data_IF_393496584981
#
_entry.id   IF_393496584981
#
_cell.length_a   1.000
_cell.length_b   1.000
_cell.length_c   1.000
_cell.angle_alpha   90.00
_cell.angle_beta   90.00
_cell.angle_gamma   90.00
#
_symmetry.space_group_name_H-M   'P 1'
#
loop_
_entity.id
_entity.type
_entity.pdbx_description
1 polymer ?
#
# COMPACT_ATOMS: atom_id res chain seq x y z
N UNK A 1 -2.76 5.26 -21.08
CA UNK A 1 -1.86 5.75 -22.35
C UNK A 1 -1.78 7.17 -23.25
N UNK A 2 -3.25 7.85 -23.31
CA UNK A 2 -3.46 8.64 -23.88
C UNK A 2 -2.63 9.91 -22.98
N UNK A 3 -2.18 10.41 -21.75
CA UNK A 3 -1.53 11.09 -21.42
C UNK A 3 0.03 10.53 -21.25
N UNK A 4 0.68 9.74 -21.42
CA UNK A 4 1.85 9.35 -21.57
C UNK A 4 2.37 9.37 -23.35
N UNK A 5 1.24 9.89 -24.23
CA UNK A 5 1.43 9.75 -25.55
C UNK A 5 1.46 11.29 -25.53
N UNK A 6 1.72 12.22 -24.71
CA UNK A 6 1.63 13.91 -24.81
C UNK A 6 2.79 14.14 -24.85
N UNK A 7 3.63 13.23 -23.80
CA UNK A 7 4.86 13.69 -22.79
C UNK A 7 6.06 13.08 -23.94
N UNK A 8 6.07 12.44 -24.79
CA UNK A 8 7.14 11.45 -25.63
C UNK A 8 7.52 12.05 -27.14
N UNK A 9 7.16 13.49 -27.26
CA UNK A 9 7.24 13.88 -28.65
C UNK A 9 8.49 15.23 -28.79
N UNK A 10 9.78 14.86 -28.91
CA UNK A 10 10.61 15.70 -29.61
C UNK A 10 11.74 16.39 -28.61
N UNK A 11 12.88 15.83 -28.29
CA UNK A 11 13.65 16.45 -27.57
C UNK A 11 14.71 17.78 -27.77
N UNK A 12 14.73 18.50 -26.91
CA UNK A 12 15.56 19.61 -26.65
C UNK A 12 15.45 21.39 -26.93
N UNK A 13 14.39 21.19 -27.54
CA UNK A 13 12.92 22.46 -26.86
C UNK A 13 11.84 22.06 -26.05
N UNK A 14 11.62 20.60 -25.84
CA UNK A 14 10.85 20.41 -25.22
C UNK A 14 10.51 20.38 -23.45
N UNK A 15 12.06 20.82 -22.97
CA UNK A 15 12.04 20.66 -21.39
C UNK A 15 11.18 22.41 -20.93
N UNK A 16 11.37 23.42 -21.74
CA UNK A 16 10.29 24.42 -21.20
C UNK A 16 8.85 24.12 -21.68
N UNK A 17 8.49 23.92 -22.92
CA UNK A 17 6.93 23.28 -23.34
C UNK A 17 6.31 22.22 -22.35
N UNK A 18 7.01 21.24 -21.79
CA UNK A 18 6.77 20.33 -20.93
C UNK A 18 6.83 20.66 -19.49
N UNK A 19 7.75 21.43 -19.02
CA UNK A 19 7.47 22.35 -18.07
C UNK A 19 6.17 23.43 -17.70
N UNK A 20 6.00 24.40 -18.59
CA UNK A 20 4.83 25.33 -19.04
C UNK A 20 3.77 24.28 -18.82
N UNK A 21 3.43 23.36 -19.77
CA UNK A 21 2.84 22.36 -19.93
C UNK A 21 1.85 21.61 -18.61
N UNK A 22 3.02 21.11 -17.84
CA UNK A 22 3.05 20.97 -16.01
C UNK A 22 2.31 21.69 -14.90
N UNK A 23 3.02 23.04 -15.28
CA UNK A 23 2.45 24.18 -14.60
C UNK A 23 1.33 24.35 -14.87
N UNK A 24 0.85 24.09 -16.18
CA UNK A 24 -0.95 24.41 -16.78
C UNK A 24 -2.01 23.56 -16.00
N UNK A 25 -1.19 22.19 -16.38
CA UNK A 25 -1.79 20.70 -15.65
C UNK A 25 -1.98 20.90 -14.10
N UNK A 26 -0.93 21.07 -13.26
CA UNK A 26 -0.89 21.51 -11.44
C UNK A 26 -2.08 22.77 -11.59
N UNK A 27 -1.98 24.22 -11.91
CA UNK A 27 -3.12 24.75 -12.05
C UNK A 27 -4.62 24.78 -12.47
N UNK A 28 -4.96 23.60 -13.28
CA UNK A 28 -5.63 23.19 -13.84
C UNK A 28 -6.45 22.07 -12.70
N UNK A 29 -5.23 21.53 -11.58
CA UNK A 29 -6.01 20.42 -10.87
C UNK A 29 -7.26 20.55 -10.03
N UNK A 30 -7.44 22.19 -9.04
CA UNK A 30 -9.25 22.51 -8.62
C UNK A 30 -10.09 22.25 -9.50
N UNK A 31 -10.15 22.15 -11.24
CA UNK A 31 -11.24 21.98 -12.01
C UNK A 31 -11.34 20.54 -12.13
N UNK A 32 -10.16 20.25 -12.41
CA UNK A 32 -9.93 18.56 -13.02
C UNK A 32 -10.35 17.79 -11.82
N UNK A 33 -10.29 17.42 -10.58
CA UNK A 33 -9.49 16.51 -9.85
C UNK A 33 -11.79 16.61 -9.23
N UNK A 34 -12.17 17.97 -8.93
CA UNK A 34 -14.07 17.62 -8.13
C UNK A 34 -15.02 17.29 -10.22
N UNK A 35 -14.25 17.14 -11.03
CA UNK A 35 -14.73 16.89 -11.96
C UNK A 35 -14.81 15.34 -12.38
N UNK A 36 -13.77 14.53 -11.88
CA UNK A 36 -13.38 13.87 -11.75
C UNK A 36 -14.69 12.89 -10.87
N UNK A 37 -14.18 13.38 -9.23
CA UNK A 37 -14.76 13.09 -8.53
C UNK A 37 -16.61 13.13 -8.91
N UNK A 38 -16.85 14.45 -9.20
CA UNK A 38 -18.62 14.37 -9.21
C UNK A 38 -19.29 13.18 -10.52
N UNK A 39 -18.01 13.13 -11.67
CA UNK A 39 -18.49 12.00 -12.33
C UNK A 39 -18.46 10.81 -11.92
N UNK A 40 -17.71 10.20 -11.08
CA UNK A 40 -17.78 8.54 -10.55
C UNK A 40 -18.81 8.80 -9.54
N UNK A 41 -19.02 9.93 -9.04
CA UNK A 41 -20.36 9.85 -7.67
C UNK A 41 -21.36 9.76 -8.66
N UNK A 42 -21.90 10.73 -9.69
CA UNK A 42 -22.94 10.52 -10.27
C UNK A 42 -22.98 9.21 -11.53
N UNK A 43 -22.01 8.91 -12.21
CA UNK A 43 -22.44 7.46 -13.00
C UNK A 43 -22.85 6.52 -11.76
N UNK A 44 -21.89 6.10 -11.06
CA UNK A 44 -21.70 5.25 -9.83
C UNK A 44 -23.31 5.19 -9.70
N UNK A 45 -23.99 5.98 -8.88
CA UNK A 45 -25.24 6.49 -8.62
C UNK A 45 -26.68 5.76 -9.82
N UNK A 46 -26.08 6.15 -10.70
CA UNK A 46 -26.96 6.32 -12.03
C UNK A 46 -26.91 4.46 -12.44
N UNK A 47 -25.20 4.19 -12.35
CA UNK A 47 -25.69 2.29 -12.52
C UNK A 47 -26.37 1.63 -11.72
N UNK A 48 -26.45 2.27 -10.35
CA UNK A 48 -27.27 1.14 -8.87
C UNK A 48 -28.70 1.07 -9.34
N UNK A 49 -28.97 2.54 -9.63
CA UNK A 49 -30.58 3.20 -10.24
C UNK A 49 -30.89 2.38 -11.82
N UNK A 50 -30.13 2.27 -12.11
CA UNK A 50 -30.31 1.24 -13.47
C UNK A 50 -30.54 -0.10 -13.58
N UNK A 51 -29.81 -0.70 -12.77
CA UNK A 51 -29.77 -1.87 -12.46
C UNK A 51 -30.57 -2.43 -11.51
N UNK A 52 -31.03 -1.49 -11.13
CA UNK A 52 -32.41 -2.01 -9.60
C UNK A 52 -33.56 -1.75 -10.72
N UNK A 53 -33.67 -1.00 -11.75
CA UNK A 53 -34.80 -0.85 -12.85
C UNK A 53 -34.47 -1.89 -14.36
N UNK A 54 -33.50 -2.70 -14.28
CA UNK A 54 -33.23 -4.01 -14.73
C UNK A 54 -32.97 -3.30 -16.11
N UNK A 55 -32.54 -2.22 -16.41
CA UNK A 55 -31.86 -1.43 -17.62
C UNK A 55 -30.22 -1.75 -17.24
N UNK A 56 -30.66 -3.37 -17.66
CA UNK A 56 -28.67 -3.72 -17.98
C UNK A 56 -27.93 -2.79 -19.01
N UNK A 57 -28.74 -2.88 -20.04
CA UNK A 57 -27.52 -1.97 -21.12
C UNK A 57 -27.28 -0.68 -20.48
N UNK A 58 -27.95 0.41 -20.39
CA UNK A 58 -28.11 1.62 -19.64
C UNK A 58 -26.71 1.58 -18.69
N UNK A 59 -27.28 0.46 -17.45
CA UNK A 59 -26.16 0.26 -15.97
C UNK A 59 -25.07 -0.25 -16.63
N UNK A 60 -24.80 -0.64 -17.27
CA UNK A 60 -23.69 -1.03 -18.61
C UNK A 60 -23.06 0.19 -18.85
N UNK A 61 -23.24 0.69 -19.58
CA UNK A 61 -22.94 2.40 -19.82
C UNK A 61 -22.62 2.91 -19.07
N UNK A 62 -23.20 3.14 -17.74
CA UNK A 62 -22.57 3.77 -16.69
C UNK A 62 -21.48 2.85 -15.84
N UNK A 63 -21.46 2.19 -15.46
CA UNK A 63 -20.33 0.96 -15.14
C UNK A 63 -18.77 1.51 -16.06
N UNK A 64 -19.35 1.89 -17.68
CA UNK A 64 -17.98 2.24 -18.30
C UNK A 64 -17.94 3.33 -18.32
N UNK A 65 -18.73 3.84 -17.86
CA UNK A 65 -17.98 5.55 -17.37
C UNK A 65 -17.25 5.97 -16.39
N UNK A 66 -17.92 4.88 -15.23
CA UNK A 66 -16.79 4.92 -13.61
C UNK A 66 -15.69 4.20 -14.33
N UNK A 67 -15.48 3.31 -14.70
CA UNK A 67 -14.41 2.85 -15.29
C UNK A 67 -13.31 3.58 -15.81
N UNK A 68 -13.87 4.52 -17.07
CA UNK A 68 -12.83 5.23 -17.61
C UNK A 68 -12.54 6.42 -16.64
N UNK A 69 -13.19 6.71 -15.93
CA UNK A 69 -13.24 8.04 -14.77
C UNK A 69 -12.00 7.41 -13.76
N UNK A 70 -12.32 6.36 -13.19
CA UNK A 70 -11.73 5.57 -12.41
C UNK A 70 -9.92 5.30 -12.79
N UNK A 71 -9.57 4.88 -14.11
CA UNK A 71 -8.45 4.75 -15.30
C UNK A 71 -7.69 6.32 -15.10
N UNK A 72 -8.52 7.88 -15.72
CA UNK A 72 -8.40 8.52 -15.26
C UNK A 72 -7.47 9.11 -13.57
N UNK A 73 -8.60 8.73 -12.61
CA UNK A 73 -8.08 9.28 -11.25
C UNK A 73 -6.82 8.53 -10.96
N UNK A 74 -6.34 6.77 -11.82
CA UNK A 74 -5.55 6.59 -10.94
C UNK A 74 -3.68 7.15 -12.18
N UNK A 75 -4.52 7.60 -13.46
CA UNK A 75 -3.47 8.59 -14.00
C UNK A 75 -2.93 10.03 -13.82
N UNK A 76 -4.08 10.49 -12.76
CA UNK A 76 -3.56 11.60 -11.81
C UNK A 76 -2.82 11.44 -10.63
N UNK A 77 -3.14 10.63 -9.95
CA UNK A 77 -2.90 10.06 -8.81
C UNK A 77 -1.31 9.81 -8.68
N UNK A 78 -0.82 9.35 -9.79
CA UNK A 78 1.02 9.38 -9.65
C UNK A 78 1.47 10.51 -9.87
N UNK A 79 0.88 11.90 -9.84
CA UNK A 79 2.15 12.42 -9.68
C UNK A 79 0.99 14.55 -9.14
N UNK A 80 -0.14 13.97 -8.95
CA UNK A 80 -0.60 15.01 -8.41
C UNK A 80 -0.91 15.46 -7.28
N UNK A 81 -0.46 16.62 -6.21
CA UNK A 81 -0.57 16.53 -4.71
C UNK A 81 -1.48 15.04 -3.81
N UNK A 82 -0.75 14.55 -3.24
CA UNK A 82 -1.71 13.82 -2.10
C UNK A 82 -2.63 14.64 -1.63
N UNK A 83 -2.37 15.86 -1.19
CA UNK A 83 -3.03 16.64 -0.05
C UNK A 83 -4.23 17.53 -1.24
N UNK A 84 -4.06 17.12 -2.58
CA UNK A 84 -5.00 18.13 -3.56
C UNK A 84 -6.45 16.41 -3.78
N UNK A 85 -5.73 14.89 -3.71
CA UNK A 85 -6.53 13.87 -3.90
C UNK A 85 -7.42 13.82 -2.69
N UNK A 86 -7.07 14.64 -1.64
CA UNK A 86 -7.70 14.23 -0.25
C UNK A 86 -8.57 15.44 -0.52
N UNK A 87 -8.37 16.72 -0.51
CA UNK A 87 -9.07 18.05 -0.63
C UNK A 87 -10.15 17.87 -1.53
N UNK A 88 -10.41 16.78 -2.95
CA UNK A 88 -11.30 16.57 -3.76
C UNK A 88 -11.56 15.68 -3.79
N UNK A 89 -11.66 15.16 -2.35
CA UNK A 89 -12.85 13.78 -2.36
C UNK A 89 -12.16 12.22 -3.30
N UNK A 90 -11.27 12.39 -3.77
CA UNK A 90 -10.65 11.57 -4.45
C UNK A 90 -10.69 10.18 -3.19
N UNK A 91 -9.76 10.13 -2.54
CA UNK A 91 -9.88 9.57 -1.75
C UNK A 91 -10.98 8.60 -1.13
N UNK A 92 -12.24 9.24 -0.33
CA UNK A 92 -13.32 8.85 -0.41
C UNK A 92 -13.74 8.32 -1.47
N UNK A 93 -14.10 9.15 -2.22
CA UNK A 93 -15.02 8.40 -3.78
C UNK A 93 -13.99 6.91 -4.18
N UNK A 94 -13.10 6.92 -3.85
CA UNK A 94 -12.43 5.18 -4.54
C UNK A 94 -12.25 4.61 -3.25
N UNK A 95 -12.60 4.65 -1.99
CA UNK A 95 -12.88 3.76 -1.33
C UNK A 95 -14.23 3.47 -0.51
N UNK A 96 -15.56 4.29 -1.49
CA UNK A 96 -16.78 4.00 -0.94
C UNK A 96 -16.65 2.73 -2.25
N UNK A 97 -16.35 2.79 -3.50
CA UNK A 97 -16.12 1.93 -4.43
C UNK A 97 -15.22 0.59 -4.15
N UNK A 98 -14.57 0.31 -3.42
CA UNK A 98 -13.71 -0.76 -2.55
C UNK A 98 -15.01 -2.40 -2.30
N UNK A 99 -16.02 -1.64 -2.10
CA UNK A 99 -17.03 -2.67 -1.85
C UNK A 99 -17.68 -3.32 -3.24
N UNK A 100 -17.40 -2.94 -3.98
CA UNK A 100 -18.43 -3.03 -5.34
C UNK A 100 -17.27 -3.83 -6.38
N UNK A 101 -17.88 -5.27 -6.92
CA UNK A 101 -17.00 -5.70 -7.30
C UNK A 101 -16.38 -5.75 -8.85
N UNK A 102 -17.34 -5.03 -9.64
CA UNK A 102 -17.37 -4.01 -10.92
C UNK A 102 -16.22 -2.87 -11.00
N UNK A 103 -15.17 -2.75 -9.77
CA UNK A 103 -14.70 -1.17 -9.52
C UNK A 103 -13.56 -1.08 -8.30
N UNK A 104 -13.36 -2.24 -7.51
CA UNK A 104 -12.82 -2.82 -6.58
C UNK A 104 -11.51 -2.79 -6.49
N UNK A 105 -11.01 -3.41 -8.18
CA UNK A 105 -9.76 -3.47 -8.34
C UNK A 105 -9.15 -1.87 -8.61
N UNK A 106 -9.99 -1.24 -9.81
CA UNK A 106 -9.19 -0.12 -10.17
C UNK A 106 -9.23 0.79 -9.11
N UNK A 107 -9.97 1.24 -7.89
CA UNK A 107 -10.11 1.58 -6.64
C UNK A 107 -9.28 1.32 -6.12
N UNK A 108 -8.78 0.26 -5.99
CA UNK A 108 -7.29 -0.31 -5.16
C UNK A 108 -6.07 0.33 -5.90
N UNK A 109 -5.89 -0.07 -6.93
CA UNK A 109 -4.69 0.80 -8.25
C UNK A 109 -4.79 2.29 -7.87
N UNK A 110 -5.68 2.99 -7.45
CA UNK A 110 -5.72 3.94 -7.05
C UNK A 110 -4.44 4.04 -5.31
N UNK A 111 -5.42 3.37 -4.34
CA UNK A 111 -4.35 3.45 -3.19
C UNK A 111 -3.15 2.85 -2.99
N UNK A 112 -3.11 1.92 -4.18
CA UNK A 112 -1.79 1.25 -4.52
C UNK A 112 -0.88 1.95 -4.92
N UNK A 113 -1.38 2.82 -5.87
CA UNK A 113 -0.57 3.92 -6.41
C UNK A 113 -0.09 5.58 -5.35
N UNK A 114 -1.07 5.44 -4.91
CA UNK A 114 -0.65 6.98 -3.55
C UNK A 114 -0.06 6.33 -2.56
N UNK A 115 -0.25 4.59 -2.24
CA UNK A 115 1.10 3.94 -0.80
C UNK A 115 2.37 4.02 -1.76
N UNK A 116 2.76 4.41 -2.85
CA UNK A 116 3.94 4.15 -3.47
C UNK A 116 4.63 5.39 -3.26
N UNK A 117 4.14 6.42 -3.01
CA UNK A 117 4.47 7.59 -3.44
C UNK A 117 5.03 8.12 -1.54
N UNK A 118 6.67 9.10 -2.40
CA UNK A 118 7.01 9.30 -1.37
C UNK A 118 7.26 10.18 -0.03
N UNK A 119 6.83 10.41 0.43
CA UNK A 119 6.35 11.59 1.85
C UNK A 119 7.26 12.84 1.62
N UNK A 120 6.32 13.57 1.42
CA UNK A 120 7.17 14.94 1.03
C UNK A 120 7.89 15.64 2.25
N UNK A 121 9.17 16.76 2.33
CA UNK A 121 9.56 17.28 3.35
C UNK A 121 8.94 18.43 3.77
N UNK A 122 8.37 18.98 3.12
CA UNK A 122 8.06 20.29 3.40
C UNK A 122 6.86 20.97 4.46
N UNK A 123 6.62 21.74 4.34
CA UNK A 123 5.39 22.50 4.91
C UNK A 123 3.96 21.37 4.70
N UNK A 124 4.04 20.73 3.21
CA UNK A 124 2.84 19.83 3.31
C UNK A 124 3.07 19.04 4.19
N UNK A 125 3.74 18.20 5.09
CA UNK A 125 3.91 17.01 5.73
C UNK A 125 2.43 17.15 6.26
N UNK A 126 2.22 17.47 7.17
CA UNK A 126 0.75 17.53 8.26
C UNK A 126 -0.40 17.09 7.45
N UNK A 127 -0.02 17.80 5.95
CA UNK A 127 -1.44 17.73 5.63
C UNK A 127 -1.72 16.38 4.84
N UNK A 128 -0.51 16.06 4.04
CA UNK A 128 0.05 14.65 3.68
C UNK A 128 -0.24 13.57 4.61
N UNK A 129 0.45 13.66 5.97
CA UNK A 129 -0.04 12.61 6.91
C UNK A 129 -1.19 12.26 7.50
N UNK A 130 -2.00 13.28 7.35
CA UNK A 130 -3.54 13.33 7.79
C UNK A 130 -4.20 12.79 6.48
N UNK A 131 -3.91 12.72 4.79
CA UNK A 131 -4.13 12.28 4.05
C UNK A 131 -4.07 10.56 3.82
N UNK A 132 -2.54 10.48 4.15
CA UNK A 132 -2.01 9.05 4.60
C UNK A 132 -2.94 8.15 5.86
N UNK A 133 -3.58 8.88 6.89
CA UNK A 133 -4.61 8.62 8.00
C UNK A 133 -5.43 8.01 7.65
N UNK A 134 -6.08 8.86 6.59
CA UNK A 134 -7.41 8.32 6.07
C UNK A 134 -7.27 6.95 4.97
N UNK A 135 -6.45 7.09 4.23
CA UNK A 135 -5.67 5.89 3.25
C UNK A 135 -5.50 4.74 4.08
N UNK A 136 -5.23 4.63 5.23
CA UNK A 136 -4.82 3.31 6.17
C UNK A 136 -5.95 2.96 7.04
N UNK A 137 -6.86 4.20 7.75
CA UNK A 137 -8.23 3.76 7.70
C UNK A 137 -9.15 2.72 6.77
N UNK A 138 -8.98 3.46 5.31
CA UNK A 138 -10.03 3.07 4.82
C UNK A 138 -9.12 1.62 4.05
N UNK A 139 -7.86 1.22 3.63
CA UNK A 139 -6.98 0.30 3.54
C UNK A 139 -7.28 -0.75 5.12
N UNK A 140 -7.35 -0.75 6.30
CA UNK A 140 -7.41 -1.18 6.99
C UNK A 140 -8.68 -2.00 7.79
N UNK A 141 -9.85 -1.44 6.88
CA UNK A 141 -10.84 -1.49 7.13
C UNK A 141 -11.32 -2.69 6.20
N UNK A 142 -11.14 -2.30 5.08
CA UNK A 142 -11.19 -3.35 3.42
C UNK A 142 -10.86 -4.74 3.27
N UNK A 143 -9.19 -4.23 4.24
CA UNK A 143 -8.71 -5.37 4.84
C UNK A 143 -8.78 -6.50 5.84
N UNK A 144 -9.30 -5.71 7.28
CA UNK A 144 -10.11 -6.58 8.05
C UNK A 144 -11.56 -7.37 7.39
N UNK A 145 -12.26 -6.83 6.62
CA UNK A 145 -13.38 -6.90 5.91
C UNK A 145 -13.03 -8.45 4.97
N UNK A 146 -11.91 -8.48 4.16
CA UNK A 146 -11.70 -9.71 3.28
C UNK A 146 -11.13 -10.68 4.34
N UNK A 147 -10.19 -10.06 5.08
CA UNK A 147 -10.12 -11.78 6.60
C UNK A 147 -10.85 -11.82 6.89
N UNK A 148 -11.75 -11.32 7.57
CA UNK A 148 -12.72 -12.19 8.00
C UNK A 148 -13.44 -12.89 7.69
N UNK A 149 -13.93 -12.32 6.21
CA UNK A 149 -15.11 -13.32 5.49
C UNK A 149 -13.74 -14.87 5.23
N UNK A 150 -12.74 -14.13 4.80
CA UNK A 150 -11.67 -15.77 4.48
C UNK A 150 -11.72 -16.54 5.87
N UNK A 151 -11.75 -15.67 6.73
CA UNK A 151 -11.75 -16.85 8.22
C UNK A 151 -13.05 -17.69 8.45
N UNK A 152 -14.32 -16.98 8.36
CA UNK A 152 -15.33 -17.33 8.80
C UNK A 152 -16.06 -18.36 7.26
N UNK A 153 -15.93 -17.93 6.20
CA UNK A 153 -16.06 -18.06 5.48
C UNK A 153 -15.78 -18.97 3.79
N UNK A 154 -14.67 -20.04 4.24
CA UNK A 154 -13.28 -19.60 3.09
C UNK A 154 -13.94 -20.44 1.92
N UNK A 155 -14.75 -21.60 1.85
CA UNK A 155 -15.65 -21.72 0.74
C UNK A 155 -16.13 -20.61 -0.24
N UNK A 156 -16.47 -19.67 0.49
CA UNK A 156 -17.51 -18.43 -0.25
C UNK A 156 -16.64 -17.50 -0.59
N UNK A 157 -15.42 -17.75 -0.98
CA UNK A 157 -14.35 -16.83 -1.60
C UNK A 157 -14.51 -17.63 -2.80
N UNK A 158 -14.30 -16.83 -4.06
CA UNK A 158 -14.45 -16.55 -4.96
C UNK A 158 -13.04 -16.73 -5.67
N UNK A 159 -12.51 -16.85 -6.69
CA UNK A 159 -10.67 -16.52 -7.50
C UNK A 159 -10.97 -14.81 -7.59
N UNK A 160 -12.26 -14.46 -7.95
CA UNK A 160 -12.02 -12.83 -8.19
C UNK A 160 -11.92 -12.08 -7.15
N UNK A 161 -12.43 -13.07 -5.84
CA UNK A 161 -12.29 -12.25 -4.09
C UNK A 161 -11.11 -12.56 -3.52
N UNK A 162 -10.47 -13.56 -4.27
CA UNK A 162 -9.14 -13.85 -3.77
C UNK A 162 -7.69 -13.04 -4.49
N UNK A 163 -8.25 -12.54 -5.94
CA UNK A 163 -7.48 -11.64 -6.91
C UNK A 163 -7.47 -10.23 -6.21
N UNK A 164 -8.85 -9.84 -5.53
CA UNK A 164 -8.69 -8.57 -4.86
C UNK A 164 -7.95 -8.69 -3.51
N UNK A 165 -7.99 -9.36 -2.90
CA UNK A 165 -7.97 -9.72 -1.37
C UNK A 165 -5.98 -9.91 -1.72
N UNK A 166 -5.19 -10.15 -2.37
CA UNK A 166 -4.00 -10.34 -2.82
C UNK A 166 -3.96 -8.46 -3.56
N UNK A 167 -4.34 -8.37 -4.29
CA UNK A 167 -4.49 -6.50 -4.56
C UNK A 167 -4.44 -5.98 -2.78
N UNK A 168 -5.67 -6.06 -2.47
CA UNK A 168 -5.35 -5.43 -0.87
C UNK A 168 -4.36 -5.38 0.14
N UNK A 169 -3.88 -6.96 -0.13
CA UNK A 169 -2.64 -7.22 1.03
C UNK A 169 -1.14 -6.26 0.56
N UNK A 170 -0.76 -6.37 -0.98
CA UNK A 170 -0.06 -5.59 -1.89
C UNK A 170 0.04 -3.94 -1.54
N UNK A 171 -1.01 -3.22 -1.57
CA UNK A 171 -1.53 -2.24 -0.92
C UNK A 171 -1.09 -1.64 0.06
N UNK A 172 -1.63 -2.66 0.81
CA UNK A 172 -1.34 -2.51 2.46
C UNK A 172 0.57 -2.90 2.57
N UNK A 173 1.42 -3.45 2.35
CA UNK A 173 2.42 -3.53 2.62
C UNK A 173 3.16 -3.01 1.56
N UNK A 174 2.34 -1.83 0.51
CA UNK A 174 3.07 -0.53 0.05
C UNK A 174 3.12 0.43 1.02
N UNK A 175 2.06 0.72 1.75
CA UNK A 175 1.81 1.92 2.85
C UNK A 175 3.11 1.79 4.20
N UNK A 176 2.82 0.22 4.42
CA UNK A 176 3.82 -0.50 5.81
C UNK A 176 5.15 -0.08 5.22
N UNK A 177 5.63 -0.27 3.98
CA UNK A 177 6.72 0.00 3.88
C UNK A 177 7.01 1.34 3.46
N UNK A 178 6.62 2.00 2.48
CA UNK A 178 7.13 3.83 2.36
C UNK A 178 6.20 4.34 3.26
N UNK A 179 5.10 3.98 4.07
CA UNK A 179 4.83 5.24 4.46
C UNK A 179 4.24 4.68 6.12
N UNK A 180 5.18 3.67 6.54
CA UNK A 180 5.18 3.50 8.09
C UNK A 180 5.10 4.65 9.28
N UNK A 181 5.83 5.48 9.15
CA UNK A 181 6.19 6.79 10.27
C UNK A 181 4.80 7.20 10.13
N UNK A 182 4.19 6.98 9.04
CA UNK A 182 2.47 8.14 9.36
C UNK A 182 1.68 7.08 9.76
N UNK A 183 2.37 5.74 10.00
CA UNK A 183 0.99 4.54 11.36
C UNK A 183 1.65 4.50 12.57
N UNK A 184 3.15 4.59 12.70
CA UNK A 184 4.10 4.75 14.01
C UNK A 184 3.79 6.31 15.17
N UNK A 185 3.17 7.08 14.44
CA UNK A 185 2.03 7.85 15.18
C UNK A 185 1.54 7.48 16.66
N UNK A 186 0.80 6.45 16.42
CA UNK A 186 -0.09 6.11 17.08
C UNK A 186 0.06 4.31 17.28
N UNK A 187 0.50 4.04 18.63
CA UNK A 187 0.84 2.55 19.10
C UNK A 187 -0.07 1.55 19.34
N UNK A 188 -1.43 2.21 19.28
CA UNK A 188 -2.82 1.13 18.88
C UNK A 188 -2.74 1.17 17.21
N UNK A 189 -2.40 1.66 16.41
CA UNK A 189 -2.91 1.87 14.93
C UNK A 189 -1.36 0.54 14.28
N UNK A 190 -0.17 0.86 15.05
CA UNK A 190 1.14 0.42 15.08
C UNK A 190 0.94 -1.20 15.12
N UNK A 191 0.48 -1.35 16.51
CA UNK A 191 -0.35 -3.05 16.58
C UNK A 191 -0.82 -3.14 15.56
N UNK A 192 -2.46 -2.80 15.65
CA UNK A 192 -3.40 -3.45 14.55
C UNK A 192 -2.68 -3.79 13.56
N UNK A 193 -2.16 -2.79 12.90
CA UNK A 193 -1.38 -2.72 11.76
C UNK A 193 -0.83 -4.33 11.23
N UNK A 194 0.30 -4.41 12.26
CA UNK A 194 1.22 -5.34 12.89
C UNK A 194 0.19 -6.73 12.80
N UNK A 195 -0.76 -6.79 13.23
CA UNK A 195 -1.37 -7.38 13.70
C UNK A 195 -2.05 -8.17 12.02
N UNK A 196 -2.84 -7.45 11.61
CA UNK A 196 -3.52 -7.85 10.24
C UNK A 196 -2.04 -8.20 8.84
N UNK A 197 -0.70 -8.04 9.41
CA UNK A 197 0.25 -8.09 8.53
C UNK A 197 0.54 -9.40 9.08
N UNK A 198 0.04 -9.96 10.20
CA UNK A 198 0.55 -11.47 10.47
C UNK A 198 -0.78 -12.46 10.38
N UNK A 199 -2.11 -11.90 10.25
CA UNK A 199 -2.92 -12.89 9.59
C UNK A 199 -2.92 -12.59 8.17
N UNK A 200 -2.49 -12.21 7.22
CA UNK A 200 -1.81 -12.25 5.89
C UNK A 200 -0.81 -13.66 5.46
N UNK A 201 0.27 -13.40 6.61
CA UNK A 201 1.17 -14.07 6.50
C UNK A 201 0.63 -15.80 7.12
N UNK A 202 0.00 -15.53 8.03
CA UNK A 202 -0.67 -16.91 8.48
C UNK A 202 -1.85 -17.29 7.43
N UNK A 203 -2.19 -16.53 6.50
CA UNK A 203 -3.32 -16.92 5.73
C UNK A 203 -3.56 -18.19 4.95
N UNK A 204 -4.12 -19.24 4.46
CA UNK A 204 -3.87 -20.31 3.95
C UNK A 204 -3.36 -19.92 2.89
N UNK A 205 -3.84 -19.60 1.58
CA UNK A 205 -3.54 -19.42 0.20
C UNK A 205 -1.81 -19.07 0.24
N UNK A 206 -0.98 -19.23 -0.70
CA UNK A 206 0.10 -19.07 -0.70
C UNK A 206 0.37 -17.43 -1.29
N UNK A 207 -0.72 -16.83 -2.60
CA UNK A 207 -0.36 -15.83 -2.73
C UNK A 207 0.18 -14.17 -1.99
N UNK A 208 -1.12 -14.55 -0.89
CA UNK A 208 -1.52 -13.68 0.12
C UNK A 208 -0.34 -13.84 1.60
N UNK A 209 0.05 -14.79 1.71
CA UNK A 209 1.17 -15.36 2.44
C UNK A 209 2.34 -14.43 2.07
N UNK A 210 2.76 -15.08 0.82
CA UNK A 210 4.06 -14.29 -0.30
C UNK A 210 4.04 -13.03 -0.31
N UNK A 211 2.90 -11.85 -0.54
CA UNK A 211 2.51 -10.53 -0.32
C UNK A 211 2.80 -9.92 1.14
N UNK A 212 2.69 -10.69 2.12
CA UNK A 212 2.59 -10.45 3.45
C UNK A 212 4.54 -10.46 3.73
N UNK A 213 4.85 -11.58 3.14
CA UNK A 213 6.26 -12.31 3.24
C UNK A 213 6.94 -10.66 3.26
N UNK A 214 6.73 -10.28 2.14
CA UNK A 214 7.51 -9.26 1.47
C UNK A 214 7.68 -8.17 2.64
N UNK A 215 6.49 -7.63 3.18
CA UNK A 215 6.54 -6.36 4.37
C UNK A 215 7.46 -7.16 5.42
N UNK A 216 7.36 -8.00 6.11
CA UNK A 216 8.23 -8.73 6.96
C UNK A 216 9.50 -9.10 7.00
N UNK A 217 10.14 -9.15 5.85
CA UNK A 217 11.37 -9.01 5.36
C UNK A 217 11.88 -7.30 5.65
N UNK A 218 11.40 -6.51 5.55
CA UNK A 218 11.74 -4.98 5.47
C UNK A 218 11.72 -4.86 7.22
N UNK A 219 10.37 -5.11 7.95
CA UNK A 219 10.43 -4.47 9.07
C UNK A 219 11.71 -5.48 10.13
N UNK A 220 11.37 -6.87 9.58
CA UNK A 220 12.29 -7.20 10.66
C UNK A 220 13.98 -7.20 10.40
N UNK A 221 14.09 -6.37 9.47
CA UNK A 221 15.32 -5.88 9.28
C UNK A 221 16.12 -5.00 10.23
N UNK A 222 17.17 -5.59 10.81
CA UNK A 222 17.69 -4.55 11.65
C UNK A 222 17.96 -3.75 11.11
N UNK A 223 18.63 -2.26 11.17
CA UNK A 223 18.97 -1.24 10.65
C UNK A 223 20.09 -1.38 10.76
N UNK A 224 21.02 -1.08 9.85
CA UNK A 224 22.13 -1.60 10.00
C UNK A 224 22.73 -0.39 10.67
N UNK A 225 23.84 -0.50 11.63
CA UNK A 225 24.52 0.27 12.21
C UNK A 225 24.72 1.11 11.37
N UNK A 226 25.15 2.55 11.01
CA UNK A 226 24.94 3.35 10.13
C UNK A 226 26.70 3.28 10.51
N UNK A 227 27.87 3.32 9.57
CA UNK A 227 29.27 3.08 9.78
C UNK A 227 29.35 4.62 10.69
N UNK A 228 29.31 4.97 11.97
CA UNK A 228 29.92 5.40 13.01
C UNK A 228 31.40 6.10 12.09
N UNK A 229 31.76 6.68 11.56
CA UNK A 229 32.56 7.17 11.15
C UNK A 229 33.29 8.07 12.35
N UNK A 230 33.85 7.26 13.36
CA UNK A 230 34.24 7.80 14.53
C UNK A 230 35.69 8.68 14.05
N UNK A 231 35.29 9.71 13.42
CA UNK A 231 36.49 11.17 13.73
C UNK A 231 37.50 11.01 14.75
N UNK A 232 38.24 10.03 14.76
CA UNK A 232 39.46 9.98 15.62
C UNK A 232 40.35 11.41 15.24
N UNK A 233 40.02 12.59 15.78
CA UNK A 233 40.58 13.72 15.93
C UNK A 233 41.80 13.54 17.13
N UNK A 234 42.93 13.30 17.65
CA UNK A 234 43.72 13.32 18.23
C UNK A 234 43.80 14.88 19.30
N UNK A 235 42.99 14.85 20.16
CA UNK A 235 44.04 15.95 21.15
C UNK A 235 44.58 17.41 20.86
N UNK A 236 44.08 18.20 21.41
CA UNK A 236 44.50 19.49 22.47
C UNK A 236 43.58 20.21 22.85
N UNK A 237 43.10 20.33 24.19
CA UNK A 237 42.84 21.08 25.07
C UNK A 237 43.15 22.89 24.98
N UNK A 238 42.64 23.40 26.45
CA UNK A 238 41.24 23.94 27.03
C UNK A 238 40.75 25.45 26.84
N UNK A 239 38.97 25.35 27.32
CA UNK A 239 39.23 26.01 28.23
C UNK A 239 37.79 27.25 28.06
N UNK A 240 36.58 27.00 28.70
CA UNK A 240 35.25 28.00 28.82
C UNK A 240 34.09 27.31 28.82
N UNK A 241 33.69 27.24 30.53
CA UNK A 241 32.14 27.33 30.70
C UNK A 241 30.75 27.74 30.03
N UNK A 242 30.03 26.71 31.00
CA UNK A 242 28.85 26.63 30.98
C UNK A 242 27.75 27.01 29.85
N UNK A 243 26.20 26.51 29.63
CA UNK A 243 24.86 26.28 29.43
C UNK A 243 24.88 25.06 28.93
N UNK A 244 23.57 25.26 29.74
CA UNK A 244 22.22 24.51 29.17
C UNK A 244 22.06 22.80 28.50
N UNK A 245 21.56 22.42 29.15
CA UNK A 245 20.64 20.75 28.84
C UNK A 245 19.81 20.78 27.49
N UNK A 246 20.63 20.54 26.38
CA UNK A 246 19.75 19.93 25.25
C UNK A 246 19.56 18.50 25.11
N UNK A 247 18.20 18.04 25.66
CA UNK A 247 18.03 17.01 24.94
C UNK A 247 18.08 16.91 23.67
N UNK A 248 19.39 16.22 23.47
CA UNK A 248 19.22 15.72 21.65
C UNK A 248 17.86 15.11 21.02
N UNK A 249 16.70 15.83 20.78
CA UNK A 249 15.97 15.49 19.37
C UNK A 249 15.67 14.35 18.51
N UNK A 250 17.56 13.94 18.45
CA UNK A 250 17.51 13.19 17.60
C UNK A 250 17.74 11.49 17.84
N UNK A 251 17.26 11.01 19.31
CA UNK A 251 16.92 9.91 20.10
C UNK A 251 15.58 9.10 19.97
N UNK A 252 14.91 10.10 20.25
CA UNK A 252 13.49 9.54 19.80
C UNK A 252 12.64 9.16 18.82
N UNK A 253 13.63 9.71 17.50
CA UNK A 253 12.93 9.00 16.48
C UNK A 253 13.51 7.94 15.69
N UNK A 254 14.60 7.20 16.56
CA UNK A 254 14.64 5.60 15.88
C UNK A 254 14.35 4.36 17.03
N UNK A 255 12.67 4.76 17.69
CA UNK A 255 12.07 3.66 17.87
C UNK A 255 11.12 3.20 16.70
N UNK A 256 11.85 2.60 15.96
CA UNK A 256 11.40 1.63 14.37
C UNK A 256 10.40 0.76 14.52
N UNK A 257 9.97 0.20 13.58
CA UNK A 257 8.85 -1.14 14.08
C UNK A 257 8.95 -1.88 14.52
N UNK A 258 10.86 -2.28 14.97
CA UNK A 258 10.88 -3.08 15.67
C UNK A 258 10.21 -3.09 16.96
N UNK A 259 9.88 -2.08 18.02
CA UNK A 259 9.24 -2.06 18.93
C UNK A 259 8.11 -2.56 19.42
N UNK A 260 7.58 -2.91 18.69
CA UNK A 260 6.33 -3.31 18.05
C UNK A 260 5.95 -4.68 18.23
N UNK A 261 7.14 -5.28 17.60
CA UNK A 261 7.22 -6.75 17.21
C UNK A 261 7.49 -7.52 18.61
N UNK A 262 6.02 -8.35 19.23
CA UNK A 262 6.73 -8.91 19.99
C UNK A 262 7.26 -10.28 20.07
N UNK A 263 7.41 -10.82 21.23
CA UNK A 263 7.88 -12.44 21.51
C UNK A 263 6.80 -13.66 20.53
N UNK A 264 5.72 -13.41 20.79
CA UNK A 264 4.49 -13.43 20.04
C UNK A 264 4.84 -13.74 18.93
N UNK A 265 4.83 -12.55 18.26
CA UNK A 265 4.38 -12.38 16.48
C UNK A 265 6.08 -13.13 15.76
N UNK A 266 7.26 -12.65 16.67
CA UNK A 266 8.50 -13.90 16.26
C UNK A 266 7.99 -15.13 16.28
N UNK A 267 7.44 -15.69 17.11
CA UNK A 267 6.92 -17.49 16.93
C UNK A 267 6.00 -17.63 16.02
N UNK A 268 5.62 -16.25 16.37
CA UNK A 268 4.19 -17.24 14.88
C UNK A 268 5.28 -17.08 13.55
N UNK A 269 5.60 -16.00 13.39
CA UNK A 269 6.25 -15.77 12.21
C UNK A 269 7.33 -17.13 12.17
N UNK A 270 7.90 -17.56 12.96
CA UNK A 270 8.85 -18.58 12.83
C UNK A 270 8.18 -20.17 12.67
N UNK A 271 7.04 -20.16 13.49
CA UNK A 271 5.89 -21.84 13.24
C UNK A 271 5.33 -21.58 12.09
N UNK A 272 4.67 -20.21 11.15
CA UNK A 272 4.69 -20.13 9.68
C UNK A 272 5.75 -20.41 8.89
N UNK A 273 7.00 -19.84 9.06
CA UNK A 273 7.81 -20.20 8.28
C UNK A 273 8.43 -21.31 8.29
N UNK A 274 8.27 -22.28 9.23
CA UNK A 274 9.04 -23.48 9.44
C UNK A 274 7.85 -24.33 8.50
N UNK A 275 6.60 -24.21 8.72
CA UNK A 275 5.54 -25.02 7.89
C UNK A 275 5.45 -24.74 6.66
N UNK A 276 5.43 -23.67 6.17
CA UNK A 276 5.66 -22.76 4.55
C UNK A 276 7.17 -23.49 3.92
N UNK A 277 8.07 -23.98 4.62
CA UNK A 277 9.35 -24.53 4.24
C UNK A 277 9.14 -25.96 3.59
N UNK A 278 7.85 -26.69 3.86
CA UNK A 278 7.92 -27.82 3.55
C UNK A 278 6.89 -27.91 1.77
N UNK A 279 7.85 -29.23 1.36
CA UNK A 279 7.22 -28.75 -0.18
C UNK A 279 5.86 -29.69 -0.27
N UNK A 280 4.76 -29.30 -1.09
CA UNK A 280 3.59 -30.17 -1.53
C UNK A 280 4.10 -31.78 -1.77
N UNK A 281 3.26 -32.42 -0.72
CA UNK A 281 3.63 -33.98 -1.24
C UNK A 281 2.61 -34.25 -2.46
N UNK A 282 2.91 -35.25 -3.34
CA UNK A 282 2.27 -35.82 -4.71
C UNK A 282 0.64 -36.55 -3.91
N UNK A 283 1.33 -36.91 -2.23
CA UNK A 283 0.36 -37.99 -1.82
C UNK A 283 -0.48 -37.33 -0.67
N UNK A 284 -0.12 -36.23 0.07
CA UNK A 284 -1.17 -35.36 0.69
C UNK A 284 -2.20 -34.64 0.15
N UNK A 285 -3.33 -35.32 0.94
CA UNK A 285 -4.54 -35.09 0.45
C UNK A 285 -4.70 -34.17 1.97
N UNK A 286 -5.45 -33.25 1.20
CA UNK A 286 -5.97 -31.78 2.22
C UNK A 286 -5.14 -31.24 3.26
N UNK A 287 -4.08 -30.80 3.13
CA UNK A 287 -3.61 -29.98 3.84
C UNK A 287 -4.27 -28.44 3.76
N UNK A 288 -4.91 -27.95 4.59
CA UNK A 288 -5.18 -26.89 4.96
C UNK A 288 -4.51 -25.60 4.12
N UNK A 289 -3.27 -25.73 4.47
CA UNK A 289 -2.66 -24.82 3.96
C UNK A 289 -2.02 -25.02 2.95
N UNK A 290 -2.38 -23.91 1.90
CA UNK A 290 -1.61 -24.35 0.32
C UNK A 290 0.02 -24.12 0.43
N UNK A 291 0.76 -24.65 0.08
CA UNK A 291 2.21 -25.45 0.32
C UNK A 291 3.14 -25.06 -1.36
N UNK A 292 4.09 -24.66 -1.66
CA UNK A 292 4.70 -24.67 -2.53
C UNK A 292 4.97 -26.09 -3.74
N UNK A 293 4.72 -25.51 -4.69
CA UNK A 293 5.23 -26.78 -5.64
C UNK A 293 5.92 -26.54 -7.08
N UNK A 294 6.44 -26.97 -7.72
CA UNK A 294 7.18 -26.85 -8.93
C UNK A 294 6.24 -26.10 -9.85
N UNK A 295 5.19 -26.26 -9.86
CA UNK A 295 4.38 -24.98 -10.88
C UNK A 295 4.47 -24.00 -10.15
N UNK A 296 4.07 -23.44 -8.56
CA UNK A 296 4.88 -21.98 -8.29
C UNK A 296 5.56 -21.85 -8.87
N UNK A 297 6.71 -22.20 -8.38
CA UNK A 297 8.44 -21.95 -8.86
C UNK A 297 8.56 -21.32 -10.58
N UNK A 298 7.79 -22.02 -11.15
CA UNK A 298 7.59 -21.79 -12.21
C UNK A 298 7.20 -20.39 -12.90
N UNK A 299 6.72 -19.68 -11.96
CA UNK A 299 5.54 -18.35 -12.26
C UNK A 299 6.79 -17.73 -11.82
N UNK A 300 6.80 -16.50 -12.22
CA UNK A 300 7.85 -15.54 -12.53
C UNK A 300 7.57 -15.14 -11.17
N UNK A 301 6.89 -14.94 -10.78
CA UNK A 301 6.19 -13.83 -9.27
C UNK A 301 6.45 -14.46 -8.06
N UNK A 302 6.70 -15.91 -8.07
CA UNK A 302 6.93 -16.59 -6.73
C UNK A 302 8.55 -17.40 -6.90
N UNK A 303 8.99 -16.55 -8.16
CA UNK A 303 10.74 -16.88 -7.99
C UNK A 303 11.33 -16.48 -6.37
N UNK A 304 12.47 -17.12 -6.12
CA UNK A 304 12.79 -16.77 -5.06
C UNK A 304 12.03 -16.83 -3.67
N UNK A 305 10.42 -17.75 -3.92
CA UNK A 305 10.02 -17.57 -2.64
C UNK A 305 10.69 -18.03 -1.30
N UNK A 306 11.42 -19.51 -1.67
CA UNK A 306 11.98 -20.11 -0.73
C UNK A 306 13.31 -19.55 0.15
N UNK A 307 13.86 -19.06 -0.95
CA UNK A 307 15.12 -17.62 -0.43
C UNK A 307 14.83 -16.83 0.84
N UNK A 308 13.53 -16.02 0.24
CA UNK A 308 12.89 -14.74 1.01
C UNK A 308 12.15 -15.71 2.43
N UNK A 309 12.04 -16.83 1.95
CA UNK A 309 11.60 -17.56 3.10
C UNK A 309 12.35 -17.54 4.17
N UNK A 310 13.23 -18.14 3.55
CA UNK A 310 14.56 -18.45 4.45
C UNK A 310 15.58 -17.81 5.20
N UNK A 311 15.47 -16.20 4.55
CA UNK A 311 15.92 -14.89 4.65
C UNK A 311 14.76 -14.28 6.25
N UNK A 312 13.61 -14.58 6.25
CA UNK A 312 12.88 -14.11 7.33
C UNK A 312 13.28 -14.85 8.43
N UNK A 313 13.80 -16.19 8.56
CA UNK A 313 14.03 -16.78 9.79
C UNK A 313 15.46 -16.80 10.54
N UNK A 314 15.97 -15.99 9.94
CA UNK A 314 17.88 -15.55 9.79
C UNK A 314 17.60 -13.95 10.70
#
# INVERSE_FOLDING_TARGET
MFILLIINCHLHSTGDKRRALLRGLTEALPQILPLLYSLVEKHFVAALSEHTRQQMELAKHHVGTVTAVLNAINAYAEWAPVTDLAKYGLIHGCGSLLSYSDFRLLACEFFKIVCHRKRPADVAVCEYDAAMSNIFQVLMNISQEFLTKSRMQPMAIDESEYEFGVCICETVVALGSSNMQCILVDGARTSHFLQQMLEYYQHYRIALHFQSLLFWLVALREPSKAKSVARVSGDTSPAGNFGSVGVSSTEKEKKGVSLFITDEIYSTLLDVSFKRMLKKSANSSSSLLELWNEELEGKSDFSNYRTKLSSSCE
#
